data_IF_671138158965
#
_entry.id   IF_671138158965
#
_cell.length_a   1.000
_cell.length_b   1.000
_cell.length_c   1.000
_cell.angle_alpha   90.00
_cell.angle_beta   90.00
_cell.angle_gamma   90.00
#
_symmetry.space_group_name_H-M   'P 1'
#
loop_
_entity.id
_entity.type
_entity.pdbx_description
1 polymer ?
#
# COMPACT_ATOMS: atom_id res chain seq x y z
N UNK A 1 -5.92 4.90 -17.79
CA UNK A 1 -6.58 4.35 -16.06
C UNK A 1 -5.56 4.48 -15.29
N UNK A 2 -5.51 5.18 -14.85
CA UNK A 2 -4.42 5.00 -14.09
C UNK A 2 -4.69 4.03 -12.39
N UNK A 3 -4.33 2.91 -12.05
CA UNK A 3 -4.75 2.17 -11.13
C UNK A 3 -4.52 2.95 -9.86
N UNK A 4 -4.70 3.39 -9.25
CA UNK A 4 -4.72 3.97 -8.05
C UNK A 4 -4.90 3.02 -6.72
N UNK A 5 -3.57 2.71 -6.20
CA UNK A 5 -3.07 2.57 -4.81
C UNK A 5 -3.19 1.09 -4.76
N UNK A 6 -2.05 -0.06 -4.87
CA UNK A 6 -1.50 -1.06 -4.41
C UNK A 6 -0.82 -0.72 -2.88
N UNK A 7 -0.93 -1.44 -2.02
CA UNK A 7 0.10 -1.67 -0.69
C UNK A 7 1.31 -1.41 -1.59
N UNK A 8 2.64 -0.71 -1.44
CA UNK A 8 3.85 -0.08 -1.84
C UNK A 8 4.38 -0.84 -0.19
N UNK A 9 5.21 -2.15 -0.63
CA UNK A 9 6.37 -2.17 0.23
C UNK A 9 7.27 -2.31 0.03
N UNK A 10 8.29 -1.87 0.81
CA UNK A 10 9.96 -1.99 0.32
C UNK A 10 10.33 -3.14 0.19
N UNK A 11 11.22 -3.61 -0.86
CA UNK A 11 11.94 -4.96 -1.06
C UNK A 11 12.46 -5.48 -0.08
N UNK A 12 13.08 -4.89 0.57
CA UNK A 12 14.22 -5.10 1.95
C UNK A 12 13.22 -5.27 3.03
N UNK A 13 12.71 -4.63 3.47
CA UNK A 13 11.35 -4.26 4.49
C UNK A 13 10.76 -5.93 4.83
N UNK A 14 9.69 -6.18 3.19
CA UNK A 14 9.07 -7.23 2.83
C UNK A 14 9.44 -8.44 3.46
N UNK A 15 10.81 -8.62 2.30
CA UNK A 15 11.68 -10.12 2.99
C UNK A 15 12.05 -10.29 4.42
N UNK A 16 12.70 -9.29 5.02
CA UNK A 16 13.11 -9.37 6.47
C UNK A 16 11.83 -9.81 7.40
N UNK A 17 10.64 -9.48 6.61
CA UNK A 17 9.08 -9.55 7.70
C UNK A 17 8.52 -10.87 7.34
N UNK A 18 9.08 -11.41 6.31
CA UNK A 18 8.20 -12.28 5.82
C UNK A 18 9.28 -13.35 4.41
N UNK A 19 10.15 -14.13 4.77
CA UNK A 19 11.57 -14.47 3.82
C UNK A 19 10.61 -15.22 2.71
N UNK A 20 9.15 -15.75 3.05
CA UNK A 20 8.57 -16.83 2.05
C UNK A 20 7.84 -16.11 0.86
N UNK A 21 7.46 -14.78 1.21
CA UNK A 21 7.27 -13.78 -0.03
C UNK A 21 7.22 -14.20 -1.40
N UNK A 22 6.79 -14.84 -2.17
CA UNK A 22 7.45 -14.49 -3.91
C UNK A 22 7.00 -13.53 -4.66
N UNK A 23 7.50 -12.63 -5.05
CA UNK A 23 7.40 -11.60 -5.85
C UNK A 23 7.76 -12.25 -7.46
N UNK A 24 6.57 -11.80 -8.19
CA UNK A 24 6.53 -11.99 -9.51
C UNK A 24 6.77 -10.56 -10.37
N UNK A 25 7.05 -10.85 -11.79
CA UNK A 25 7.58 -9.52 -12.61
C UNK A 25 6.19 -9.05 -13.01
N UNK A 26 5.55 -8.15 -12.91
CA UNK A 26 4.28 -7.21 -13.40
C UNK A 26 4.93 -6.99 -14.99
N UNK A 27 4.64 -7.37 -15.95
CA UNK A 27 3.81 -7.31 -17.61
C UNK A 27 4.08 -5.99 -17.93
N UNK A 28 3.35 -4.82 -17.22
CA UNK A 28 3.89 -3.07 -17.05
C UNK A 28 4.22 -2.85 -15.31
N UNK A 29 4.66 -1.89 -15.79
CA UNK A 29 5.60 -1.68 -14.57
C UNK A 29 4.67 -0.72 -13.77
N UNK A 30 4.32 -0.59 -12.69
CA UNK A 30 3.23 0.55 -12.28
C UNK A 30 3.89 1.59 -11.74
N UNK A 31 3.93 3.04 -12.37
CA UNK A 31 4.46 4.10 -11.95
C UNK A 31 3.48 5.19 -11.21
N UNK A 32 4.14 5.61 -10.17
CA UNK A 32 3.58 6.06 -8.65
C UNK A 32 4.38 7.40 -8.73
N UNK A 33 3.36 8.76 -8.85
CA UNK A 33 4.11 9.89 -8.26
C UNK A 33 4.29 10.15 -6.75
N UNK A 34 5.62 10.20 -6.28
CA UNK A 34 5.60 10.29 -4.63
C UNK A 34 5.50 12.19 -4.73
N UNK A 35 5.71 12.59 -3.22
CA UNK A 35 6.06 13.63 -3.03
C UNK A 35 7.26 14.35 -3.47
N UNK A 36 7.17 15.90 -3.85
CA UNK A 36 8.19 16.53 -4.52
C UNK A 36 8.50 15.84 -6.27
N UNK A 37 8.07 15.42 -6.62
CA UNK A 37 7.54 14.87 -8.29
C UNK A 37 8.19 13.91 -8.38
N UNK A 38 8.61 12.98 -7.33
CA UNK A 38 10.20 12.46 -7.25
C UNK A 38 8.85 10.88 -7.85
N UNK A 39 9.53 10.34 -8.89
CA UNK A 39 8.38 8.88 -9.90
C UNK A 39 9.41 7.38 -9.30
N UNK A 40 8.28 7.00 -8.80
CA UNK A 40 8.51 5.44 -7.65
C UNK A 40 8.09 4.50 -8.64
N UNK A 41 9.03 3.14 -9.05
CA UNK A 41 8.61 2.64 -9.95
C UNK A 41 8.27 0.91 -9.54
N UNK A 42 7.28 0.15 -9.50
CA UNK A 42 7.00 -1.23 -8.93
C UNK A 42 7.15 -1.68 -10.32
N UNK A 43 7.92 -2.64 -10.38
CA UNK A 43 8.78 -3.85 -11.36
C UNK A 43 7.68 -5.06 -11.10
N UNK A 44 7.75 -5.23 -9.74
CA UNK A 44 7.12 -6.19 -9.16
C UNK A 44 5.74 -5.92 -8.25
N UNK A 45 4.93 -7.54 -7.86
CA UNK A 45 4.52 -7.18 -7.35
C UNK A 45 4.20 -9.39 -6.34
N UNK A 46 3.71 -9.14 -5.00
CA UNK A 46 3.22 -10.33 -4.80
C UNK A 46 1.92 -10.49 -4.25
N UNK A 47 1.53 -11.67 -4.22
CA UNK A 47 -0.20 -12.08 -3.19
C UNK A 47 -0.03 -12.00 -1.77
N UNK A 48 -0.49 -11.11 -0.51
CA UNK A 48 0.29 -11.10 0.26
C UNK A 48 -1.53 -11.39 1.14
N UNK A 49 -1.79 -12.13 2.32
CA UNK A 49 -3.09 -12.14 3.31
C UNK A 49 -2.19 -11.27 4.47
N UNK A 50 -3.15 -10.15 4.49
CA UNK A 50 -2.63 -9.09 5.73
C UNK A 50 -3.70 -9.60 6.62
N UNK A 51 -2.73 -9.40 8.13
CA UNK A 51 -2.80 -9.39 9.22
C UNK A 51 -2.61 -7.91 9.62
N UNK A 52 -3.21 -6.98 10.05
CA UNK A 52 -3.23 -5.79 10.52
C UNK A 52 -3.14 -5.28 11.98
N UNK A 53 -2.19 -4.97 12.56
CA UNK A 53 -2.99 -5.02 14.04
C UNK A 53 -3.21 -3.45 14.41
N UNK A 54 -4.72 -3.40 14.16
CA UNK A 54 -5.13 -1.62 15.13
C UNK A 54 -5.56 -1.58 16.14
N UNK A 55 -5.49 -0.21 16.88
CA UNK A 55 -5.80 0.02 17.94
C UNK A 55 -7.30 -0.56 18.57
N UNK A 56 -7.93 -0.92 18.14
CA UNK A 56 -9.48 -1.45 17.80
C UNK A 56 -9.18 -3.27 17.95
N UNK A 57 -7.73 -3.76 17.52
CA UNK A 57 -7.90 -5.35 17.44
C UNK A 57 -7.16 -5.67 16.09
N UNK A 58 -6.99 -6.77 15.96
CA UNK A 58 -5.98 -7.24 14.91
C UNK A 58 -7.47 -7.40 13.54
N UNK A 59 -7.27 -6.91 12.35
CA UNK A 59 -7.96 -7.14 10.90
C UNK A 59 -6.94 -7.65 9.82
N UNK A 60 -7.86 -9.30 10.10
CA UNK A 60 -7.72 -9.89 8.93
C UNK A 60 -7.83 -9.76 7.33
N UNK A 61 -7.63 -9.46 6.44
CA UNK A 61 -8.18 -9.61 4.78
C UNK A 61 -8.63 -11.36 4.53
N UNK A 62 -9.66 -11.14 4.15
CA UNK A 62 -10.30 -12.42 3.74
C UNK A 62 -9.92 -12.89 2.65
N UNK A 63 -9.05 -11.82 1.52
CA UNK A 63 -8.96 -12.79 0.39
C UNK A 63 -6.97 -12.18 0.57
N UNK A 64 -5.70 -12.74 -0.21
CA UNK A 64 -5.04 -12.21 -0.62
C UNK A 64 -5.12 -10.96 -1.33
N UNK A 65 -4.37 -10.10 -1.34
CA UNK A 65 -4.35 -8.62 -1.96
C UNK A 65 -3.11 -8.35 -2.85
N UNK A 66 -2.91 -8.28 -4.35
CA UNK A 66 -1.81 -7.67 -4.82
C UNK A 66 -0.87 -6.25 -4.20
N UNK A 67 0.16 -6.27 -3.67
CA UNK A 67 0.93 -5.28 -3.09
C UNK A 67 1.97 -5.28 -4.24
N UNK A 68 2.85 -3.91 -3.89
CA UNK A 68 3.76 -3.82 -5.18
C UNK A 68 4.80 -3.44 -4.48
N UNK A 69 5.71 -3.94 -4.94
CA UNK A 69 7.26 -4.01 -4.41
C UNK A 69 8.06 -2.93 -5.01
N UNK A 70 8.45 -2.02 -4.31
CA UNK A 70 9.53 -1.26 -4.89
C UNK A 70 10.84 -1.22 -3.93
N UNK A 71 11.59 -0.92 -4.70
CA UNK A 71 13.19 -1.00 -4.43
C UNK A 71 13.55 0.28 -4.84
N UNK A 72 12.85 1.10 -2.60
CA UNK A 72 13.12 2.52 -1.90
C UNK A 72 14.26 1.88 -0.82
N UNK A 73 14.95 2.68 -0.40
CA UNK A 73 15.50 2.51 0.95
C UNK A 73 14.78 2.93 2.35
N UNK A 74 13.26 2.41 2.11
CA UNK A 74 12.47 2.74 3.32
C UNK A 74 12.12 1.67 3.75
N UNK A 75 11.44 1.41 4.87
CA UNK A 75 10.93 0.41 5.51
C UNK A 75 9.73 0.41 5.93
N UNK A 76 8.80 1.77 5.66
CA UNK A 76 7.79 2.01 5.69
C UNK A 76 6.96 1.50 4.59
N UNK A 77 5.83 1.03 4.67
CA UNK A 77 5.06 0.33 4.00
C UNK A 77 4.04 1.16 3.80
N UNK A 78 2.87 1.39 2.64
CA UNK A 78 2.01 2.48 2.14
C UNK A 78 0.98 1.88 1.94
N UNK A 79 -0.01 1.93 2.66
CA UNK A 79 -1.59 1.46 2.75
C UNK A 79 -2.19 1.82 1.41
N UNK A 80 -2.54 1.73 0.26
CA UNK A 80 -3.69 2.54 -0.58
C UNK A 80 -5.05 2.31 0.08
N UNK A 81 -5.92 3.34 -0.47
CA UNK A 81 -6.90 3.59 -0.38
C UNK A 81 -8.09 2.88 -0.68
N UNK A 82 -7.90 1.92 -1.67
CA UNK A 82 -8.78 0.75 -2.05
C UNK A 82 -9.19 0.09 -0.72
N UNK A 83 -7.65 -0.73 -0.27
CA UNK A 83 -7.29 -1.17 1.09
C UNK A 83 -7.89 -0.53 2.42
N UNK A 84 -7.59 0.87 2.89
CA UNK A 84 -8.20 1.76 3.17
C UNK A 84 -10.14 1.82 3.54
N UNK A 85 -10.69 1.72 2.20
CA UNK A 85 -11.72 1.70 1.89
C UNK A 85 -12.60 0.57 2.21
N UNK A 86 -11.41 -1.04 1.86
CA UNK A 86 -11.86 -2.49 2.20
C UNK A 86 -12.09 -2.74 3.80
N UNK A 87 -10.74 -1.72 4.43
CA UNK A 87 -10.95 -1.65 6.13
C UNK A 87 -12.15 -1.09 6.67
N UNK A 88 -13.08 -0.31 5.66
CA UNK A 88 -14.18 0.67 6.46
C UNK A 88 -13.58 2.20 6.79
N UNK A 89 -12.38 2.45 6.24
CA UNK A 89 -11.85 3.72 6.19
C UNK A 89 -11.99 4.32 5.63
N UNK A 90 -12.44 5.27 5.60
CA UNK A 90 -13.21 6.50 4.31
C UNK A 90 -12.25 7.52 4.72
N UNK A 91 -11.08 7.83 3.66
CA UNK A 91 -10.54 8.78 4.12
C UNK A 91 -10.94 10.40 3.34
N UNK A 92 -11.58 9.98 2.20
CA UNK A 92 -12.13 11.41 1.72
C UNK A 92 -12.93 12.28 2.74
N UNK A 93 -14.02 11.31 3.30
CA UNK A 93 -14.94 11.79 4.33
C UNK A 93 -14.33 12.36 5.49
N UNK A 94 -13.18 11.65 6.25
CA UNK A 94 -12.16 12.54 7.17
C UNK A 94 -11.63 13.97 6.39
N UNK A 95 -11.28 13.75 5.17
CA UNK A 95 -10.45 14.65 4.62
C UNK A 95 -11.30 16.37 4.57
N UNK A 96 -12.65 15.57 4.59
CA UNK A 96 -13.51 17.12 4.32
C UNK A 96 -13.85 17.57 5.70
N UNK A 97 -13.86 16.63 6.54
CA UNK A 97 -14.01 16.72 8.06
C UNK A 97 -12.48 18.21 8.34
N UNK A 98 -11.46 17.78 7.68
CA UNK A 98 -10.30 18.85 7.73
C UNK A 98 -10.34 20.32 7.34
N UNK A 99 -11.00 20.26 6.10
CA UNK A 99 -10.78 21.40 5.21
C UNK A 99 -11.78 22.26 5.95
N UNK A 100 -13.04 21.80 7.03
CA UNK A 100 -13.84 22.47 7.93
C UNK A 100 -13.17 23.47 9.14
N UNK A 101 -12.13 22.91 9.63
CA UNK A 101 -11.68 23.29 10.38
C UNK A 101 -10.37 24.20 10.50
N UNK A 102 -10.57 24.96 9.57
CA UNK A 102 -9.49 26.25 8.92
C UNK A 102 -10.05 27.33 8.73
N UNK A 103 -11.27 27.67 9.55
CA UNK A 103 -12.36 29.16 9.11
C UNK A 103 -11.85 29.66 10.41
#
# INVERSE_FOLDING_TARGET
MVRTALLLAARTGLKTKDPTVQAEELEIPAKNQAYASSWIMADKNAKLHLLIHTAAGPIQLMSAVDVLIVDIDDEAFIVGNDLLHTLGIDVDRHLEMLAERTR
#
